data_IF_319967550463
#
_entry.id   IF_319967550463
#
_cell.length_a   1.000
_cell.length_b   1.000
_cell.length_c   1.000
_cell.angle_alpha   90.00
_cell.angle_beta   90.00
_cell.angle_gamma   90.00
#
_symmetry.space_group_name_H-M   'P 1'
#
loop_
_entity.id
_entity.type
_entity.pdbx_description
1 polymer ?
#
# COMPACT_ATOMS: atom_id res chain seq x y z
N UNK A 1 16.36 -5.71 -11.10
CA UNK A 1 16.01 -6.90 -9.74
C UNK A 1 14.85 -7.17 -9.20
N UNK A 2 13.94 -7.67 -9.42
CA UNK A 2 12.71 -7.58 -8.80
C UNK A 2 12.50 -9.34 -8.12
N UNK A 3 13.07 -9.64 -6.64
CA UNK A 3 12.79 -10.66 -6.53
C UNK A 3 10.91 -10.54 -5.86
N UNK A 4 10.46 -11.81 -6.51
CA UNK A 4 8.95 -12.06 -6.54
C UNK A 4 8.89 -12.59 -5.03
N UNK A 5 9.79 -13.18 -4.01
CA UNK A 5 9.74 -13.71 -2.65
C UNK A 5 9.91 -12.96 -1.74
N UNK A 6 10.23 -11.61 -2.00
CA UNK A 6 10.06 -10.40 -1.13
C UNK A 6 8.57 -10.40 0.04
N UNK A 7 8.66 -10.96 1.15
CA UNK A 7 7.45 -10.52 1.90
C UNK A 7 6.68 -9.02 1.81
N UNK A 8 6.46 -8.60 1.34
CA UNK A 8 5.92 -7.56 2.15
C UNK A 8 5.88 -7.01 3.30
N UNK A 9 7.26 -6.11 3.89
CA UNK A 9 7.17 -5.84 5.42
C UNK A 9 6.12 -5.40 6.03
N UNK A 10 5.24 -6.15 7.11
CA UNK A 10 3.85 -5.23 7.56
C UNK A 10 4.47 -3.44 8.12
N UNK A 11 5.27 -3.22 8.41
CA UNK A 11 5.38 -2.13 8.86
C UNK A 11 5.63 -1.01 7.61
N UNK A 12 5.92 -1.65 6.20
CA UNK A 12 5.55 -1.07 4.83
C UNK A 12 4.09 -0.41 4.91
N UNK A 13 3.04 -1.02 5.51
CA UNK A 13 1.80 -1.11 5.31
C UNK A 13 1.50 0.38 6.39
N UNK A 14 2.07 0.07 7.61
CA UNK A 14 1.96 1.25 8.97
C UNK A 14 2.45 2.89 8.27
N UNK A 15 3.50 2.48 8.05
CA UNK A 15 4.13 3.46 7.08
C UNK A 15 3.05 4.35 5.94
N UNK A 16 2.83 3.43 5.42
CA UNK A 16 2.01 3.98 4.32
C UNK A 16 0.33 4.58 4.24
N UNK A 17 0.27 4.73 5.52
CA UNK A 17 -0.73 4.76 6.37
C UNK A 17 -0.71 5.83 6.56
N UNK A 18 0.65 6.17 7.64
CA UNK A 18 1.11 7.48 7.97
C UNK A 18 0.98 8.90 6.98
N UNK A 19 1.47 8.01 5.93
CA UNK A 19 2.09 8.91 4.53
C UNK A 19 0.98 9.56 3.67
N UNK A 20 -0.09 8.50 3.79
CA UNK A 20 -1.52 9.42 3.11
C UNK A 20 -1.73 10.27 3.95
N UNK A 21 -2.27 10.21 5.76
CA UNK A 21 -2.73 11.02 6.54
C UNK A 21 -1.95 12.52 6.36
N UNK A 22 -1.01 12.32 6.03
CA UNK A 22 0.10 13.15 5.92
C UNK A 22 -0.11 14.06 4.52
N UNK A 23 -0.39 13.39 3.85
CA UNK A 23 -0.69 13.77 2.63
C UNK A 23 -1.91 14.85 2.43
N UNK A 24 -3.13 13.94 2.90
CA UNK A 24 -4.32 14.94 3.50
C UNK A 24 -4.19 16.12 4.16
N UNK A 25 -3.80 16.02 5.01
CA UNK A 25 -3.30 17.55 5.92
C UNK A 25 -2.64 18.32 5.14
N UNK A 26 -1.88 18.31 4.21
CA UNK A 26 -0.90 18.78 3.42
C UNK A 26 -1.53 19.27 2.41
N UNK A 27 -2.66 19.00 1.63
CA UNK A 27 -3.44 18.92 0.91
C UNK A 27 -4.25 20.10 1.18
N UNK A 28 -4.69 19.80 2.68
CA UNK A 28 -5.69 20.67 3.44
C UNK A 28 -5.50 22.07 3.79
N UNK A 29 -4.02 21.76 3.99
CA UNK A 29 -3.05 23.11 4.42
C UNK A 29 -2.96 24.48 2.59
N UNK A 30 -2.76 23.36 2.02
CA UNK A 30 -2.72 23.72 0.36
C UNK A 30 -3.76 24.74 0.12
N UNK A 31 -4.62 24.25 0.39
CA UNK A 31 -5.86 24.86 -0.26
C UNK A 31 -6.70 25.85 0.59
N UNK A 32 -6.26 25.68 2.08
CA UNK A 32 -6.55 27.05 3.21
C UNK A 32 -5.26 28.23 2.58
N UNK A 33 -4.11 27.97 1.70
CA UNK A 33 -3.43 29.25 1.41
C UNK A 33 -3.35 29.32 0.52
N UNK A 34 -4.37 28.60 -0.75
CA UNK A 34 -4.30 28.96 -2.17
C UNK A 34 -3.26 28.39 -2.92
N UNK A 35 -2.66 27.45 -2.00
CA UNK A 35 -1.45 27.07 -2.85
C UNK A 35 -1.86 25.88 -4.07
N UNK A 36 -2.51 25.94 -5.21
CA UNK A 36 -3.52 25.31 -6.14
C UNK A 36 -2.56 24.25 -6.77
N UNK A 37 -1.30 25.02 -7.17
CA UNK A 37 -0.32 24.45 -7.97
C UNK A 37 0.29 23.13 -7.02
N UNK A 38 0.86 23.39 -5.89
CA UNK A 38 0.66 21.86 -4.77
C UNK A 38 -0.44 20.60 -4.79
N UNK A 39 -1.36 21.58 -4.64
CA UNK A 39 -2.51 20.32 -4.79
C UNK A 39 -2.54 19.48 -5.33
N UNK A 40 -2.23 19.75 -6.43
CA UNK A 40 -2.47 18.57 -7.93
C UNK A 40 -1.44 17.34 -7.43
N UNK A 41 -0.12 17.69 -7.42
CA UNK A 41 1.34 16.95 -7.00
C UNK A 41 0.90 16.22 -5.95
N UNK A 42 0.42 16.96 -4.76
CA UNK A 42 -0.48 16.11 -3.44
C UNK A 42 -1.16 14.92 -3.52
N UNK A 43 -2.43 15.43 -4.55
CA UNK A 43 -3.35 14.52 -5.52
C UNK A 43 -3.10 13.35 -5.80
N UNK A 44 -2.25 13.47 -6.73
CA UNK A 44 -1.40 12.33 -7.42
C UNK A 44 -0.96 11.77 -6.75
N UNK A 45 0.33 12.01 -5.71
CA UNK A 45 1.24 11.32 -4.99
C UNK A 45 -0.01 10.64 -3.90
N UNK A 46 -0.97 11.32 -3.32
CA UNK A 46 -2.36 10.52 -2.29
C UNK A 46 -3.11 9.27 -3.13
N UNK A 47 -2.93 9.42 -4.61
CA UNK A 47 -3.67 8.15 -5.38
C UNK A 47 -2.19 7.31 -5.14
N UNK A 48 -1.27 7.77 -5.35
CA UNK A 48 -0.30 6.54 -5.52
C UNK A 48 -0.24 5.62 -4.45
N UNK A 49 -0.63 6.94 -2.83
CA UNK A 49 -0.13 5.96 -2.10
C UNK A 49 -1.06 4.89 -1.66
N UNK A 50 -2.84 5.57 -1.45
CA UNK A 50 -3.75 4.41 -1.80
C UNK A 50 -3.85 3.24 -2.40
N UNK A 51 -3.36 3.45 -4.17
CA UNK A 51 -3.32 2.49 -4.81
C UNK A 51 -2.45 1.24 -4.55
N UNK A 52 -1.17 1.74 -3.44
CA UNK A 52 -0.11 1.00 -2.89
C UNK A 52 -0.85 0.08 -1.73
N UNK A 53 -1.48 0.87 -0.67
CA UNK A 53 -2.04 0.16 -0.13
C UNK A 53 -3.28 -0.84 -0.35
N UNK A 54 -4.12 -0.77 -1.14
CA UNK A 54 -5.14 -1.61 -2.11
C UNK A 54 -4.20 -2.55 -2.48
N UNK A 55 -3.14 -2.54 -3.03
CA UNK A 55 -2.13 -4.20 -3.53
C UNK A 55 -1.80 -4.86 -1.87
N UNK A 56 -1.25 -3.59 -0.98
CA UNK A 56 -0.89 -4.55 0.04
C UNK A 56 -1.66 -5.85 0.53
N UNK A 57 -3.18 -5.10 0.67
CA UNK A 57 -4.62 -5.56 1.49
C UNK A 57 -5.01 -6.40 0.38
N UNK A 58 -5.16 -6.44 -0.69
CA UNK A 58 -5.03 -7.57 -1.43
C UNK A 58 -4.31 -8.53 -1.54
N UNK A 59 -2.69 -8.34 -1.53
CA UNK A 59 -1.78 -9.57 -1.42
C UNK A 59 -2.22 -10.12 0.16
N UNK A 60 -2.22 -9.46 0.76
CA UNK A 60 -2.98 -10.28 2.33
C UNK A 60 -3.59 -10.93 2.40
N UNK A 61 -5.05 -10.27 1.63
CA UNK A 61 -6.28 -11.49 1.24
C UNK A 61 -6.14 -12.87 0.50
N UNK A 62 -5.01 -12.40 -0.04
CA UNK A 62 -5.11 -13.60 -1.18
C UNK A 62 -3.99 -14.83 -0.51
N UNK A 63 -3.31 -14.71 0.87
CA UNK A 63 -2.49 -15.15 1.60
C UNK A 63 -3.56 -16.23 2.40
N UNK A 64 -4.50 -17.01 2.06
CA UNK A 64 -5.50 -17.84 3.10
C UNK A 64 -4.33 -18.83 2.67
N UNK A 65 -4.24 -19.72 3.88
CA UNK A 65 -3.29 -20.77 3.47
C UNK A 65 -3.96 -21.99 2.88
N UNK A 66 -3.56 -22.04 1.67
CA UNK A 66 -3.91 -23.27 0.51
C UNK A 66 -3.85 -24.30 1.42
N UNK A 67 -4.38 -25.68 1.85
CA UNK A 67 -3.53 -27.23 2.10
C UNK A 67 -3.48 -27.44 0.93
N UNK A 68 -1.94 -27.66 1.12
CA UNK A 68 -1.64 -28.57 -0.01
C UNK A 68 -1.54 -29.92 0.65
N UNK A 69 -2.19 -31.05 0.48
CA UNK A 69 -2.10 -32.52 0.96
C UNK A 69 -1.09 -32.51 1.20
N UNK A 70 -0.93 -33.57 1.84
CA UNK A 70 0.44 -34.28 2.24
C UNK A 70 -0.07 -35.36 0.68
N UNK A 71 1.87 -35.45 -0.19
CA UNK A 71 1.75 -36.71 -1.06
C UNK A 71 2.07 -37.69 -0.35
N UNK A 72 0.79 -38.70 -0.48
CA UNK A 72 0.97 -40.33 0.05
C UNK A 72 2.29 -40.77 -0.76
N UNK A 73 3.43 -40.96 -0.46
CA UNK A 73 4.24 -41.85 -1.27
C UNK A 73 3.12 -43.60 -0.96
N UNK A 74 3.52 -43.65 -2.19
CA UNK A 74 2.83 -45.77 -2.08
C UNK A 74 4.25 -46.01 -2.01
N UNK A 75 3.93 -47.14 -1.30
CA UNK A 75 4.43 -48.42 -1.14
C UNK A 75 5.32 -48.87 -2.25
#
# INVERSE_FOLDING_TARGET
MRCPLLRPDPAARSRLVQLRDNLGDRITEAHREGWLGEVDGLNVSLAAVGNKLAQLDATAARRQPITIGMPRTRP
#
